data_IF_860710379359
#
_entry.id   IF_860710379359
#
_cell.length_a   1.000
_cell.length_b   1.000
_cell.length_c   1.000
_cell.angle_alpha   90.00
_cell.angle_beta   90.00
_cell.angle_gamma   90.00
#
_symmetry.space_group_name_H-M   'P 1'
#
loop_
_entity.id
_entity.type
_entity.pdbx_description
1 polymer ?
#
# COMPACT_ATOMS: atom_id res chain seq x y z
N UNK A 1 -1.11 -1.80 4.34
CA UNK A 1 -1.09 -0.82 3.46
C UNK A 1 -0.26 -0.09 3.51
N UNK A 2 0.29 0.23 1.69
CA UNK A 2 1.24 1.11 1.42
C UNK A 2 1.29 2.46 2.19
N UNK A 3 2.55 3.15 1.94
CA UNK A 3 2.67 4.88 2.22
C UNK A 3 2.22 5.43 1.17
N UNK A 4 2.32 5.20 0.28
CA UNK A 4 1.58 6.28 -0.61
C UNK A 4 -0.49 5.97 -0.31
N UNK A 5 -1.07 4.97 0.61
CA UNK A 5 -2.18 4.86 0.13
C UNK A 5 -2.06 5.45 1.79
N UNK A 6 -1.08 5.20 2.38
CA UNK A 6 -1.48 6.06 4.00
C UNK A 6 -1.82 8.00 3.74
N UNK A 7 -0.44 8.51 2.26
CA UNK A 7 -0.66 10.27 2.34
C UNK A 7 -2.45 10.29 2.28
N UNK A 8 -3.25 9.40 1.30
CA UNK A 8 -4.43 9.94 0.77
C UNK A 8 -5.70 9.06 2.23
N UNK A 9 -4.63 8.65 3.50
CA UNK A 9 -5.73 7.99 4.04
C UNK A 9 -7.01 9.18 4.71
N UNK A 10 -6.44 10.64 4.68
CA UNK A 10 -7.33 11.73 5.05
C UNK A 10 -8.63 11.90 4.46
N UNK A 11 -8.46 11.54 3.38
CA UNK A 11 -9.67 11.49 2.16
C UNK A 11 -10.88 10.54 2.53
N UNK A 12 -10.33 9.22 3.07
CA UNK A 12 -11.00 8.12 3.28
C UNK A 12 -12.54 8.18 3.91
N UNK A 13 -13.74 7.90 3.39
CA UNK A 13 -14.78 8.06 4.50
C UNK A 13 -14.63 7.45 5.69
N UNK A 14 -15.16 8.19 6.75
CA UNK A 14 -15.51 8.41 8.28
C UNK A 14 -13.97 7.59 8.94
N UNK A 15 -12.67 8.05 8.13
CA UNK A 15 -11.11 7.80 9.06
C UNK A 15 -11.24 7.72 10.70
N UNK A 16 -11.97 9.10 11.14
CA UNK A 16 -11.72 8.62 12.56
C UNK A 16 -12.12 7.62 13.31
N UNK A 17 -13.04 6.67 13.06
CA UNK A 17 -13.53 5.45 13.50
C UNK A 17 -12.97 4.58 13.24
N UNK A 18 -12.01 4.62 12.37
CA UNK A 18 -11.19 3.09 12.01
C UNK A 18 -10.03 3.37 12.67
N UNK A 19 -9.58 4.73 13.53
CA UNK A 19 -8.27 4.61 13.72
C UNK A 19 -8.61 4.03 15.44
N UNK A 20 -10.44 4.44 15.89
CA UNK A 20 -10.50 3.97 17.18
C UNK A 20 -10.50 2.32 17.47
N UNK A 21 -10.53 1.65 16.47
CA UNK A 21 -11.03 0.22 16.58
C UNK A 21 -10.23 -0.77 15.61
N UNK A 22 -9.23 -0.44 15.06
CA UNK A 22 -7.88 -1.16 14.70
C UNK A 22 -6.50 -0.40 14.52
N UNK A 23 -5.45 -1.71 14.08
CA UNK A 23 -4.22 -1.64 14.36
C UNK A 23 -4.14 -1.15 12.67
N UNK A 24 -3.49 -0.10 12.44
CA UNK A 24 -2.64 -0.09 10.81
C UNK A 24 -1.22 -0.30 11.05
N UNK A 25 -0.55 -1.19 9.61
CA UNK A 25 0.37 -1.33 9.33
C UNK A 25 0.84 -0.50 8.41
N UNK A 26 1.39 0.11 8.02
CA UNK A 26 1.79 1.06 6.86
C UNK A 26 3.34 0.17 6.60
N UNK A 27 3.16 -0.35 5.41
CA UNK A 27 4.74 -0.80 4.33
C UNK A 27 4.81 0.28 3.79
N UNK A 28 6.73 0.84 3.79
CA UNK A 28 7.17 1.89 3.21
C UNK A 28 8.46 1.14 2.62
N UNK A 29 9.07 1.89 1.78
CA UNK A 29 9.91 1.77 0.75
C UNK A 29 11.27 2.10 1.36
N UNK A 30 12.38 1.62 1.40
CA UNK A 30 13.65 2.40 2.04
C UNK A 30 13.76 3.85 1.94
N UNK A 31 14.32 4.16 2.86
CA UNK A 31 14.35 5.89 2.44
C UNK A 31 13.17 6.50 2.09
N UNK A 32 12.02 6.31 2.72
CA UNK A 32 11.04 6.83 3.24
C UNK A 32 10.96 8.24 4.31
N UNK A 33 10.34 9.35 3.73
CA UNK A 33 10.35 10.52 4.81
C UNK A 33 9.41 10.70 5.77
N UNK A 34 9.98 11.28 7.17
CA UNK A 34 9.18 11.17 8.13
C UNK A 34 8.03 12.14 7.94
N UNK A 35 8.25 12.98 7.29
CA UNK A 35 8.06 14.67 7.16
C UNK A 35 6.18 14.03 6.34
N UNK A 36 6.44 13.81 5.40
CA UNK A 36 4.91 12.87 4.86
C UNK A 36 4.44 12.22 6.31
N UNK A 37 4.58 11.60 6.91
CA UNK A 37 3.98 10.42 8.23
C UNK A 37 3.44 11.62 8.44
N UNK A 38 4.22 12.33 9.41
CA UNK A 38 3.64 13.63 10.11
C UNK A 38 2.56 14.12 9.81
N UNK A 39 3.07 15.06 8.46
CA UNK A 39 2.13 15.44 7.59
C UNK A 39 0.52 14.87 8.07
N UNK A 40 0.53 13.53 7.48
CA UNK A 40 -1.05 13.02 7.95
C UNK A 40 -1.42 12.79 9.04
N UNK A 41 -0.49 12.11 10.29
CA UNK A 41 -0.51 12.17 11.47
C UNK A 41 -1.28 13.98 11.90
N UNK A 42 -1.22 14.75 11.71
CA UNK A 42 -1.45 16.55 11.70
C UNK A 42 -2.05 17.04 11.02
N UNK A 43 -2.95 15.89 10.22
CA UNK A 43 -3.90 16.53 9.27
C UNK A 43 -5.46 16.79 10.05
N UNK A 44 -6.16 17.70 9.27
CA UNK A 44 -7.22 18.16 10.16
C UNK A 44 -8.20 16.84 10.33
N UNK A 45 -8.55 15.97 9.84
CA UNK A 45 -9.21 14.80 9.89
C UNK A 45 -8.61 13.98 11.22
N UNK A 46 -7.71 13.98 12.17
CA UNK A 46 -6.85 13.78 13.15
C UNK A 46 -7.41 14.75 14.19
N UNK A 47 -7.96 15.98 14.06
CA UNK A 47 -8.24 17.05 14.85
C UNK A 47 -8.53 16.06 16.05
N UNK A 48 -8.16 16.38 17.56
CA UNK A 48 -8.38 15.78 18.42
C UNK A 48 -7.69 14.31 19.14
N UNK A 49 -7.02 13.65 18.13
CA UNK A 49 -6.40 12.87 18.56
C UNK A 49 -4.81 13.68 18.59
N UNK A 50 -4.30 13.20 19.35
CA UNK A 50 -2.10 13.15 19.75
C UNK A 50 -1.79 11.87 19.55
N UNK A 51 -1.08 12.24 18.29
CA UNK A 51 -0.29 11.00 18.13
C UNK A 51 1.24 11.47 19.20
N UNK A 52 1.40 10.53 19.49
CA UNK A 52 3.02 10.20 19.92
C UNK A 52 3.89 8.84 19.63
N UNK A 53 4.98 9.41 19.10
CA UNK A 53 5.87 8.01 19.03
C UNK A 53 6.28 7.10 20.17
N UNK A 54 5.84 5.86 20.16
CA UNK A 54 5.83 5.00 21.30
C UNK A 54 6.95 4.33 20.89
N UNK A 55 7.93 4.69 20.48
CA UNK A 55 9.34 4.14 20.59
C UNK A 55 9.73 2.98 18.87
N UNK A 56 10.85 2.45 18.90
CA UNK A 56 11.00 1.80 18.36
C UNK A 56 10.93 0.26 18.65
N UNK A 57 9.92 -0.48 17.77
CA UNK A 57 9.76 -1.27 18.35
C UNK A 57 10.39 -2.57 17.90
N UNK A 58 10.90 -3.75 18.63
CA UNK A 58 12.30 -4.85 18.75
C UNK A 58 12.45 -5.10 17.30
N UNK A 59 13.68 -5.00 16.90
CA UNK A 59 14.13 -5.48 15.62
C UNK A 59 13.76 -5.15 14.74
N UNK A 60 14.39 -4.32 13.67
CA UNK A 60 14.69 -3.63 12.68
C UNK A 60 14.09 -2.26 12.27
N UNK A 61 14.23 -1.49 12.78
CA UNK A 61 14.00 0.31 12.91
C UNK A 61 12.18 0.48 12.71
N UNK A 62 11.56 -0.41 13.23
CA UNK A 62 9.98 -0.22 13.16
C UNK A 62 9.44 0.80 13.67
N UNK A 63 9.20 1.79 13.42
CA UNK A 63 8.02 3.23 13.82
C UNK A 63 6.85 3.03 14.78
N UNK A 64 6.41 3.13 15.50
CA UNK A 64 4.81 2.96 15.99
C UNK A 64 4.55 4.30 16.37
N UNK A 65 3.13 4.79 16.07
CA UNK A 65 2.61 6.07 16.53
C UNK A 65 1.74 5.49 17.05
N UNK A 66 1.53 5.70 18.66
CA UNK A 66 0.11 5.73 19.56
C UNK A 66 -1.01 7.43 19.68
N UNK A 67 -1.97 6.98 19.33
CA UNK A 67 -3.25 7.99 19.76
C UNK A 67 -3.05 7.71 21.51
N UNK A 68 -2.93 9.67 21.68
CA UNK A 68 -3.69 9.71 23.40
C UNK A 68 -5.07 8.95 23.52
N UNK A 69 -5.32 7.79 24.43
CA UNK A 69 -6.53 6.90 25.06
C UNK A 69 -7.27 6.07 23.88
N UNK A 70 -6.14 5.95 23.03
CA UNK A 70 -6.88 4.80 21.88
C UNK A 70 -5.79 3.28 22.21
N UNK A 71 -6.78 2.38 22.02
CA UNK A 71 -6.04 0.91 22.44
C UNK A 71 -4.84 0.92 20.72
N UNK A 72 -5.26 1.38 19.95
CA UNK A 72 -4.76 0.89 18.63
C UNK A 72 -3.33 2.53 18.23
N UNK A 73 -2.78 1.28 17.34
CA UNK A 73 -1.39 1.83 17.03
C UNK A 73 -1.19 2.10 15.66
N UNK A 74 -0.40 2.54 14.80
CA UNK A 74 0.20 2.53 13.64
C UNK A 74 1.51 2.31 13.54
N UNK A 75 1.58 1.18 12.72
CA UNK A 75 3.20 0.79 13.06
C UNK A 75 3.81 0.96 11.68
N UNK A 76 4.81 2.01 11.54
CA UNK A 76 5.10 1.62 10.06
C UNK A 76 6.86 0.81 9.58
N UNK A 77 6.41 0.20 8.47
CA UNK A 77 7.67 -1.64 8.42
C UNK A 77 8.43 -1.30 7.35
N UNK A 78 9.11 -0.71 6.70
CA UNK A 78 9.96 -0.75 6.29
C UNK A 78 9.96 -2.05 5.59
N UNK A 79 10.09 -2.12 3.98
CA UNK A 79 9.67 -3.65 2.95
C UNK A 79 10.90 -3.40 2.04
N UNK A 80 11.47 -4.73 1.80
CA UNK A 80 12.60 -4.74 0.41
C UNK A 80 11.62 -5.04 -0.33
N UNK A 81 12.13 -3.48 -1.32
CA UNK A 81 11.58 -3.91 -2.95
C UNK A 81 11.76 -5.02 -3.64
N UNK A 82 10.24 -4.98 -4.15
CA UNK A 82 10.64 -6.29 -5.16
C UNK A 82 10.09 -5.73 -6.65
N UNK A 83 10.96 -6.14 -7.61
CA UNK A 83 10.62 -5.53 -8.66
C UNK A 83 9.41 -5.59 -9.46
N UNK A 84 8.22 -5.97 -8.92
CA UNK A 84 7.04 -6.26 -9.99
C UNK A 84 6.32 -5.28 -9.18
N UNK A 85 5.17 -4.97 -10.06
CA UNK A 85 4.17 -4.02 -10.11
C UNK A 85 3.20 -4.79 -11.16
N UNK A 86 1.79 -3.78 -10.59
CA UNK A 86 0.50 -4.51 -11.42
C UNK A 86 1.05 -3.75 -13.05
N UNK A 87 0.84 -2.43 -12.98
CA UNK A 87 1.12 -1.89 -14.41
C UNK A 87 1.96 -2.72 -15.25
N UNK A 88 3.53 -3.31 -14.55
CA UNK A 88 4.38 -3.60 -15.58
C UNK A 88 3.54 -4.95 -15.63
N UNK A 89 3.38 -5.77 -15.12
CA UNK A 89 2.30 -6.92 -15.50
C UNK A 89 1.97 -6.80 -16.19
N UNK A 90 0.62 -5.97 -16.55
CA UNK A 90 -0.30 -5.79 -17.37
C UNK A 90 -0.22 -5.36 -18.52
N UNK A 91 1.40 -4.41 -18.49
CA UNK A 91 1.88 -3.74 -19.85
C UNK A 91 2.79 -5.26 -20.73
N UNK A 92 3.50 -6.11 -19.67
CA UNK A 92 3.73 -7.37 -20.36
C UNK A 92 3.34 -8.17 -21.10
N UNK A 93 1.89 -8.75 -20.46
CA UNK A 93 0.80 -9.54 -21.10
C UNK A 93 0.26 -8.62 -22.46
N UNK A 94 -0.24 -7.23 -22.00
CA UNK A 94 -0.13 -7.09 -23.15
C UNK A 94 -0.21 -6.78 -24.82
N UNK A 95 1.71 -6.68 -24.13
CA UNK A 95 2.63 -7.06 -25.28
C UNK A 95 2.57 -8.62 -25.70
N UNK A 96 2.29 -9.55 -24.96
CA UNK A 96 2.54 -11.15 -25.43
C UNK A 96 3.60 -11.09 -24.50
N UNK A 97 4.18 -10.55 -23.78
CA UNK A 97 5.39 -11.06 -22.96
C UNK A 97 5.16 -12.19 -21.94
N UNK A 98 6.35 -13.03 -21.82
CA UNK A 98 5.84 -13.62 -20.51
C UNK A 98 6.30 -13.05 -18.97
N UNK A 99 5.33 -13.28 -17.46
CA UNK A 99 5.43 -12.88 -16.49
C UNK A 99 5.84 -14.19 -15.78
N UNK A 100 6.10 -15.35 -16.00
CA UNK A 100 6.49 -16.30 -15.03
C UNK A 100 7.45 -15.75 -14.15
N UNK A 101 7.32 -16.39 -12.97
CA UNK A 101 7.82 -16.16 -11.39
C UNK A 101 7.51 -14.81 -11.53
N UNK A 102 6.40 -13.90 -11.30
CA UNK A 102 5.82 -12.67 -10.99
C UNK A 102 4.73 -12.64 -10.31
N UNK A 103 3.95 -13.97 -10.88
CA UNK A 103 2.87 -14.13 -10.17
C UNK A 103 2.36 -15.76 -9.65
N UNK A 104 1.80 -15.61 -8.49
CA UNK A 104 1.32 -17.23 -8.39
C UNK A 104 0.82 -17.96 -9.68
N UNK A 105 1.36 -19.02 -10.10
CA UNK A 105 1.18 -20.06 -11.05
C UNK A 105 -0.02 -20.31 -11.57
N UNK A 106 -0.90 -20.18 -10.67
CA UNK A 106 -2.21 -20.32 -10.64
C UNK A 106 -2.83 -19.32 -11.45
N UNK A 107 -2.35 -17.79 -10.77
CA UNK A 107 -2.56 -16.12 -11.27
C UNK A 107 -2.46 -16.70 -12.60
N UNK A 108 -1.72 -16.86 -13.08
CA UNK A 108 -0.57 -16.52 -14.20
C UNK A 108 -1.78 -17.49 -15.41
N UNK A 109 -1.93 -18.50 -15.21
CA UNK A 109 -3.05 -19.41 -15.90
C UNK A 109 -4.20 -18.73 -15.89
N UNK A 110 -4.81 -18.92 -14.68
CA UNK A 110 -6.23 -17.96 -14.84
C UNK A 110 -6.05 -16.60 -15.54
N UNK A 111 -5.14 -15.53 -15.89
CA UNK A 111 -4.97 -15.00 -16.94
C UNK A 111 -5.11 -14.95 -18.36
N UNK A 112 -4.05 -16.13 -18.76
CA UNK A 112 -4.06 -16.79 -19.85
C UNK A 112 -5.17 -17.80 -20.56
N UNK A 113 -6.01 -18.38 -19.74
CA UNK A 113 -7.10 -19.12 -19.95
C UNK A 113 -8.55 -17.90 -20.45
N UNK A 114 -8.25 -16.66 -19.05
CA UNK A 114 -9.27 -15.84 -19.93
C UNK A 114 -9.21 -14.85 -20.26
N UNK A 115 -8.08 -14.28 -20.95
CA UNK A 115 -7.64 -13.36 -21.87
C UNK A 115 -7.00 -12.11 -21.30
N UNK A 116 -6.81 -11.93 -20.00
CA UNK A 116 -6.89 -10.82 -19.17
C UNK A 116 -6.25 -10.17 -19.78
N UNK A 117 -6.00 -8.79 -19.86
CA UNK A 117 -5.01 -7.39 -20.32
C UNK A 117 -4.36 -7.57 -21.94
N UNK A 118 -4.86 -9.32 -22.47
CA UNK A 118 -4.69 -8.91 -24.09
C UNK A 118 -5.19 -7.75 -24.29
N UNK A 119 -4.38 -7.06 -25.44
CA UNK A 119 -5.41 -5.79 -26.03
C UNK A 119 -6.03 -7.02 -27.19
N UNK A 120 -7.62 -6.89 -27.29
CA UNK A 120 -7.87 -7.43 -28.63
C UNK A 120 -7.56 -6.49 -29.25
N UNK A 121 -6.54 -7.36 -30.56
CA UNK A 121 -6.46 -6.46 -31.79
C UNK A 121 -7.53 -6.12 -32.38
N UNK A 122 -8.09 -4.68 -32.02
CA UNK A 122 -9.19 -3.67 -32.95
C UNK A 122 -8.89 -3.84 -34.32
N UNK A 123 -9.90 -4.78 -34.73
CA UNK A 123 -10.75 -4.40 -36.07
C UNK A 123 -9.95 -4.25 -37.03
N UNK A 124 -9.41 -5.37 -38.20
CA UNK A 124 -9.62 -5.36 -39.27
C UNK A 124 -10.68 -4.63 -40.01
N UNK A 125 -10.19 -3.04 -40.07
CA UNK A 125 -11.21 -2.79 -40.97
C UNK A 125 -10.64 -2.59 -42.22
N UNK A 126 -11.14 -3.90 -43.26
CA UNK A 126 -11.16 -3.61 -44.79
C UNK A 126 -11.41 -2.62 -45.25
#
# INVERSE_FOLDING_TARGET
MGLDTFYEIPTWKDIRNFFAVTNFIVTSRPGYKMEGIRRVLESPVFQGLSFFESGEGTAGGQRSFKAKNAPYSIFILETTPVPVSSTAIRERIGQGEGVSGWLPQEVEKYILENGIYKMENGINGS
#
